data_IF_824938008820
#
_entry.id   IF_824938008820
#
_cell.length_a   1.000
_cell.length_b   1.000
_cell.length_c   1.000
_cell.angle_alpha   90.00
_cell.angle_beta   90.00
_cell.angle_gamma   90.00
#
_symmetry.space_group_name_H-M   'P 1'
#
loop_
_entity.id
_entity.type
_entity.pdbx_description
1 polymer ?
#
# COMPACT_ATOMS: atom_id res chain seq x y z
N UNK A 1 -7.61 8.77 30.42
CA UNK A 1 -8.63 9.20 30.85
C UNK A 1 -8.72 10.76 31.25
N UNK A 2 -7.64 11.34 31.35
CA UNK A 2 -7.11 12.52 31.88
C UNK A 2 -7.35 13.47 30.46
N UNK A 3 -7.10 13.08 29.27
CA UNK A 3 -6.87 14.08 27.58
C UNK A 3 -8.60 13.88 27.60
N UNK A 4 -9.27 12.80 27.99
CA UNK A 4 -10.93 13.12 27.87
C UNK A 4 -11.68 13.87 28.80
N UNK A 5 -11.26 13.79 30.28
CA UNK A 5 -11.59 14.96 31.01
C UNK A 5 -11.23 16.42 30.95
N UNK A 6 -10.12 16.68 29.97
CA UNK A 6 -9.87 18.06 29.88
C UNK A 6 -10.65 18.57 28.74
N UNK A 7 -10.84 17.86 27.69
CA UNK A 7 -11.53 17.93 26.63
C UNK A 7 -13.00 18.47 27.06
N UNK A 8 -13.48 17.51 28.09
CA UNK A 8 -15.29 17.50 28.45
C UNK A 8 -14.98 18.56 28.80
N UNK A 9 -14.01 19.50 29.69
CA UNK A 9 -14.20 20.16 30.53
C UNK A 9 -13.95 21.75 29.29
N UNK A 10 -13.11 21.55 28.64
CA UNK A 10 -13.42 22.47 27.69
C UNK A 10 -14.17 22.35 26.85
N UNK A 11 -15.39 22.08 26.47
CA UNK A 11 -16.12 21.68 25.15
C UNK A 11 -17.65 21.86 25.98
N UNK A 12 -17.49 21.87 27.26
CA UNK A 12 -18.50 21.93 28.02
C UNK A 12 -19.36 20.07 27.48
N UNK A 13 -18.87 19.28 26.62
CA UNK A 13 -19.84 18.24 26.29
C UNK A 13 -19.17 16.92 27.24
N UNK A 14 -20.60 15.96 27.36
CA UNK A 14 -20.06 14.70 28.27
C UNK A 14 -19.15 14.13 27.68
N UNK A 15 -18.48 13.34 28.61
CA UNK A 15 -17.69 12.10 27.87
C UNK A 15 -18.51 11.14 27.16
N UNK A 16 -19.35 10.65 27.62
CA UNK A 16 -20.11 9.32 26.48
C UNK A 16 -20.34 10.31 24.88
N UNK A 17 -20.60 11.72 25.21
CA UNK A 17 -20.47 12.12 23.59
C UNK A 17 -19.24 12.56 23.22
N UNK A 18 -18.26 12.48 23.45
CA UNK A 18 -17.28 13.11 22.97
C UNK A 18 -16.74 11.74 22.40
N UNK A 19 -16.88 10.69 23.30
CA UNK A 19 -16.52 8.98 23.02
C UNK A 19 -17.35 8.64 21.90
N UNK A 20 -18.50 8.49 21.65
CA UNK A 20 -19.36 8.19 20.70
C UNK A 20 -19.13 9.58 19.37
N UNK A 21 -18.73 10.65 19.37
CA UNK A 21 -18.86 11.47 18.50
C UNK A 21 -17.04 10.96 17.81
N UNK A 22 -16.01 10.92 18.78
CA UNK A 22 -14.87 10.21 18.60
C UNK A 22 -14.50 9.05 17.37
N UNK A 23 -15.15 8.06 18.05
CA UNK A 23 -15.62 6.72 17.34
C UNK A 23 -16.31 7.03 16.07
N UNK A 24 -17.39 7.60 15.62
CA UNK A 24 -17.96 7.88 14.47
C UNK A 24 -17.33 8.72 13.51
N UNK A 25 -16.23 9.62 14.02
CA UNK A 25 -15.20 10.26 13.36
C UNK A 25 -14.15 9.17 13.06
N UNK A 26 -13.70 8.47 13.88
CA UNK A 26 -12.94 7.25 12.95
C UNK A 26 -13.27 6.24 12.28
N UNK A 27 -14.66 5.68 12.84
CA UNK A 27 -15.38 5.37 11.54
C UNK A 27 -15.84 5.39 10.48
N UNK A 28 -15.83 6.74 10.16
CA UNK A 28 -16.11 8.05 8.81
C UNK A 28 -14.53 7.74 8.69
N UNK A 29 -13.61 7.90 8.93
CA UNK A 29 -12.19 7.82 8.33
C UNK A 29 -11.73 6.69 8.01
N UNK A 30 -12.00 5.75 8.96
CA UNK A 30 -12.16 3.85 8.13
C UNK A 30 -13.05 4.02 6.75
N UNK A 31 -14.06 3.88 7.37
CA UNK A 31 -14.87 4.19 5.99
C UNK A 31 -14.71 5.21 4.59
N UNK A 32 -13.48 6.08 4.79
CA UNK A 32 -12.99 6.67 3.93
C UNK A 32 -12.06 5.75 3.06
N UNK A 33 -11.02 5.16 4.57
CA UNK A 33 -9.73 4.49 4.11
C UNK A 33 -10.24 3.43 3.19
N UNK A 34 -11.25 2.84 3.89
CA UNK A 34 -11.53 1.22 3.30
C UNK A 34 -12.94 1.37 2.59
N UNK A 35 -13.62 2.48 2.39
CA UNK A 35 -14.80 2.46 1.16
C UNK A 35 -13.95 1.65 0.19
N UNK A 36 -14.42 0.45 -0.40
CA UNK A 36 -14.24 -0.29 -1.54
C UNK A 36 -13.79 0.12 -2.57
N UNK A 37 -13.40 1.22 -3.10
CA UNK A 37 -12.88 2.00 -4.41
C UNK A 37 -11.92 1.22 -4.67
N UNK A 38 -12.95 -0.03 -5.68
CA UNK A 38 -12.54 -0.77 -6.57
C UNK A 38 -11.52 0.11 -7.24
N UNK A 39 -10.62 0.20 -7.16
CA UNK A 39 -9.59 1.10 -8.05
C UNK A 39 -9.52 0.67 -9.36
N UNK A 40 -9.97 1.42 -10.18
CA UNK A 40 -10.81 1.63 -11.66
C UNK A 40 -9.21 1.88 -12.04
N UNK A 41 -8.33 1.19 -12.02
CA UNK A 41 -6.90 1.38 -12.84
C UNK A 41 -7.10 0.53 -14.12
N UNK A 42 -6.92 1.30 -14.66
CA UNK A 42 -7.27 1.26 -16.59
C UNK A 42 -5.33 0.83 -17.13
N UNK A 43 -5.10 -0.33 -17.09
CA UNK A 43 -3.25 -0.54 -17.76
C UNK A 43 -3.56 -1.58 -18.75
N UNK A 44 -2.88 -1.22 -19.85
CA UNK A 44 -2.35 -2.25 -20.71
C UNK A 44 -1.83 -3.10 -20.32
N UNK A 45 -1.80 -4.56 -20.51
CA UNK A 45 -1.45 -5.48 -20.34
C UNK A 45 -1.13 -6.16 -18.96
N UNK A 46 0.01 -7.32 -18.90
CA UNK A 46 0.09 -7.57 -17.51
C UNK A 46 0.72 -6.15 -16.11
N UNK A 47 0.60 -6.51 -15.10
CA UNK A 47 1.05 -5.79 -13.98
C UNK A 47 2.57 -6.20 -14.19
N UNK A 48 2.74 -7.14 -13.78
CA UNK A 48 4.30 -7.62 -14.14
C UNK A 48 4.66 -6.75 -15.01
N UNK A 49 4.75 -6.93 -16.67
CA UNK A 49 5.12 -6.63 -17.86
C UNK A 49 4.83 -4.74 -17.19
N UNK A 50 4.10 -4.28 -16.64
CA UNK A 50 4.57 -2.35 -16.57
C UNK A 50 5.60 -2.13 -15.34
N UNK A 51 5.98 -3.68 -14.75
CA UNK A 51 7.12 -3.37 -13.40
C UNK A 51 8.35 -3.78 -14.66
N UNK A 52 8.52 -4.47 -15.53
CA UNK A 52 9.34 -5.06 -16.14
C UNK A 52 9.65 -3.64 -16.76
N UNK A 53 8.78 -2.35 -17.28
CA UNK A 53 9.12 -1.63 -18.49
C UNK A 53 9.41 -0.27 -17.49
N UNK A 54 9.18 -0.16 -16.48
CA UNK A 54 8.99 0.94 -15.86
C UNK A 54 10.71 0.75 -14.88
N UNK A 55 10.37 -0.13 -14.75
CA UNK A 55 12.06 -0.33 -13.64
C UNK A 55 13.21 -0.73 -14.96
N UNK A 56 13.09 -0.57 -15.77
CA UNK A 56 14.35 -0.58 -16.93
C UNK A 56 15.34 0.63 -16.11
N UNK A 57 14.87 1.66 -15.78
CA UNK A 57 15.32 3.05 -14.79
C UNK A 57 15.16 2.34 -13.43
N UNK A 58 15.97 1.86 -12.74
CA UNK A 58 16.06 1.42 -11.30
C UNK A 58 15.23 2.07 -10.64
N UNK A 59 14.28 1.84 -9.64
CA UNK A 59 13.31 2.97 -8.67
C UNK A 59 13.65 2.02 -7.65
N UNK A 60 13.96 3.63 -6.94
CA UNK A 60 14.20 3.48 -5.58
C UNK A 60 13.18 3.51 -4.33
N UNK A 61 12.58 3.07 -3.83
CA UNK A 61 11.58 2.61 -3.34
C UNK A 61 11.62 2.66 -1.49
N UNK A 62 10.46 2.86 -0.76
CA UNK A 62 10.72 2.48 0.48
C UNK A 62 9.32 1.97 0.98
N UNK A 63 9.38 0.86 1.87
CA UNK A 63 8.47 0.30 2.53
C UNK A 63 7.52 0.80 3.59
N UNK A 64 6.03 0.43 3.39
CA UNK A 64 5.30 1.34 3.92
C UNK A 64 5.61 1.39 5.70
N UNK A 65 5.48 0.25 6.00
CA UNK A 65 5.12 0.07 7.30
C UNK A 65 6.46 0.13 8.23
N UNK A 66 7.69 -0.61 7.64
CA UNK A 66 9.14 -0.99 7.77
C UNK A 66 9.92 0.09 7.68
N UNK A 67 8.95 1.21 6.78
CA UNK A 67 10.19 2.48 6.33
C UNK A 67 11.84 1.76 5.66
N UNK A 68 11.85 0.80 5.36
CA UNK A 68 13.02 -0.57 4.84
C UNK A 68 13.24 0.30 3.40
N UNK A 69 14.81 0.97 3.05
CA UNK A 69 14.80 1.08 1.84
C UNK A 69 15.51 0.00 0.75
N UNK A 70 14.91 0.13 -0.43
CA UNK A 70 15.44 -1.13 -1.25
C UNK A 70 15.15 -0.56 -2.70
N UNK A 71 15.79 -0.97 -3.73
CA UNK A 71 15.47 -0.52 -4.94
C UNK A 71 14.88 -2.02 -6.00
N UNK A 72 14.17 -1.60 -7.18
CA UNK A 72 13.50 -2.39 -7.91
C UNK A 72 14.21 -1.95 -9.28
N UNK A 73 14.27 -3.40 -9.95
CA UNK A 73 15.02 -2.69 -11.62
C UNK A 73 14.76 -4.29 -12.18
N UNK A 74 14.64 -3.55 -13.50
CA UNK A 74 14.87 -5.13 -14.87
C UNK A 74 15.95 -4.97 -15.00
N UNK A 75 16.32 -6.40 -15.96
CA UNK A 75 17.12 -7.09 -16.19
C UNK A 75 16.79 -8.30 -17.45
N UNK A 76 17.06 -8.40 -18.10
CA UNK A 76 16.88 -9.21 -19.71
C UNK A 76 15.23 -9.19 -19.53
N UNK A 77 14.34 -8.46 -18.86
CA UNK A 77 12.82 -8.77 -18.89
C UNK A 77 12.36 -9.76 -17.87
N UNK A 78 13.45 -9.49 -16.93
CA UNK A 78 12.87 -9.87 -15.32
C UNK A 78 13.00 -9.10 -14.18
N UNK A 79 12.24 -8.88 -13.86
CA UNK A 79 12.59 -7.78 -12.52
C UNK A 79 12.85 -8.62 -11.33
N UNK A 80 13.92 -7.52 -10.39
CA UNK A 80 14.62 -7.87 -9.65
C UNK A 80 14.67 -6.83 -8.31
N UNK A 81 14.44 -7.29 -6.85
CA UNK A 81 14.74 -6.07 -6.52
C UNK A 81 15.91 -6.56 -5.38
N UNK A 82 16.72 -5.39 -5.26
CA UNK A 82 17.49 -5.03 -4.43
C UNK A 82 17.75 -4.79 -2.84
N UNK A 83 17.54 -5.52 -1.81
CA UNK A 83 16.96 -5.03 -0.73
C UNK A 83 18.27 -3.86 -0.02
N UNK A 84 17.98 -3.64 0.99
CA UNK A 84 18.31 -2.84 2.10
C UNK A 84 19.79 -3.68 3.01
N UNK A 85 19.99 -5.22 2.75
CA UNK A 85 21.09 -5.82 3.00
C UNK A 85 21.86 -6.05 1.63
N UNK A 86 21.39 -5.70 0.62
CA UNK A 86 22.23 -6.17 -0.42
C UNK A 86 22.31 -6.89 -1.17
N UNK A 87 21.07 -8.06 -1.13
CA UNK A 87 20.59 -9.17 -1.28
C UNK A 87 19.54 -8.85 -2.81
N UNK A 88 19.97 -9.49 -3.89
CA UNK A 88 19.14 -9.36 -5.06
C UNK A 88 18.41 -10.46 -5.02
N UNK A 89 17.10 -10.63 -5.64
CA UNK A 89 15.91 -11.17 -5.60
C UNK A 89 15.21 -11.19 -6.62
N UNK A 90 14.63 -12.12 -7.76
CA UNK A 90 14.10 -12.26 -8.68
C UNK A 90 12.74 -12.13 -8.37
N UNK A 91 11.62 -11.29 -8.86
CA UNK A 91 10.15 -11.14 -8.82
C UNK A 91 9.79 -11.71 -9.70
N UNK A 92 8.82 -12.82 -9.41
CA UNK A 92 8.16 -13.24 -10.66
C UNK A 92 6.72 -12.74 -10.93
N UNK A 93 6.42 -13.04 -12.09
CA UNK A 93 5.19 -13.08 -13.32
C UNK A 93 4.00 -13.14 -12.53
N UNK A 94 3.22 -14.81 -11.88
CA UNK A 94 2.64 -14.83 -11.05
C UNK A 94 2.20 -14.06 -9.68
N UNK A 95 3.18 -14.20 -9.00
CA UNK A 95 2.40 -13.35 -8.05
C UNK A 95 2.83 -11.62 -7.60
N UNK A 96 3.30 -11.31 -8.75
CA UNK A 96 3.27 -9.81 -9.00
C UNK A 96 1.88 -10.01 -9.67
N UNK A 97 1.17 -10.82 -10.61
CA UNK A 97 -0.18 -10.13 -11.24
C UNK A 97 -1.12 -11.03 -10.53
N UNK A 98 -1.04 -12.08 -9.55
CA UNK A 98 -2.62 -12.22 -7.97
C UNK A 98 -1.78 -10.88 -7.23
N UNK A 99 -0.83 -10.72 -6.61
CA UNK A 99 -0.93 -9.29 -5.82
C UNK A 99 -2.09 -8.61 -6.66
N UNK A 100 -1.74 -7.74 -7.28
CA UNK A 100 -2.45 -6.25 -8.32
C UNK A 100 -3.99 -6.84 -8.57
N UNK A 101 -4.42 -7.88 -8.39
CA UNK A 101 -5.65 -8.45 -8.94
C UNK A 101 -6.65 -8.31 -7.62
N UNK A 102 -5.74 -8.37 -6.36
CA UNK A 102 -6.36 -8.55 -5.51
C UNK A 102 -6.41 -6.92 -4.88
N UNK A 103 -4.81 -6.02 -5.58
CA UNK A 103 -5.05 -4.89 -5.16
C UNK A 103 -6.09 -4.16 -5.70
N UNK A 104 -6.48 -4.58 -6.92
CA UNK A 104 -7.75 -3.54 -7.59
C UNK A 104 -8.96 -4.02 -6.58
N UNK A 105 -9.28 -5.44 -6.50
CA UNK A 105 -10.59 -5.55 -5.47
C UNK A 105 -10.63 -4.98 -4.14
N UNK A 106 -9.92 -4.65 -3.57
CA UNK A 106 -8.85 -4.48 -1.84
C UNK A 106 -8.69 -3.26 -1.39
N UNK A 107 -7.95 -2.35 -2.67
CA UNK A 107 -7.40 -1.03 -2.56
C UNK A 107 -6.73 -1.10 -1.28
N UNK A 108 -6.25 -2.26 -0.37
CA UNK A 108 -5.55 -2.56 0.73
C UNK A 108 -4.02 -2.60 0.61
N UNK A 109 -3.84 -1.49 1.35
CA UNK A 109 -2.13 -0.80 1.73
C UNK A 109 -1.57 -1.84 2.84
N UNK A 110 -2.01 -2.93 3.60
CA UNK A 110 -1.88 -3.69 4.51
C UNK A 110 -0.79 -5.04 3.77
N UNK A 111 0.36 -5.26 3.97
CA UNK A 111 0.57 -6.61 3.45
C UNK A 111 0.03 -7.90 4.09
N UNK A 112 -0.23 -7.79 5.07
CA UNK A 112 -0.91 -9.23 5.35
C UNK A 112 -2.66 -9.70 4.23
N UNK A 113 -2.94 -8.47 3.60
CA UNK A 113 -4.34 -9.08 2.77
C UNK A 113 -3.22 -9.89 1.58
N UNK A 114 -2.40 -10.32 1.09
CA UNK A 114 -1.60 -10.37 -0.33
C UNK A 114 -0.72 -12.17 0.64
N UNK A 115 -1.30 -12.38 1.82
CA UNK A 115 -0.35 -13.18 2.08
C UNK A 115 -0.63 -15.23 1.13
N UNK A 116 -1.70 -15.12 0.64
CA UNK A 116 -1.97 -16.07 -0.18
C UNK A 116 -1.32 -16.13 -1.45
N UNK A 117 -0.86 -14.54 -1.77
CA UNK A 117 -0.34 -14.31 -3.32
C UNK A 117 0.72 -14.46 -2.89
N UNK A 118 1.68 -13.81 -2.65
CA UNK A 118 2.85 -13.86 -2.25
C UNK A 118 3.14 -13.10 -0.90
N UNK A 119 5.12 -13.48 -0.38
CA UNK A 119 5.89 -12.50 0.13
C UNK A 119 6.23 -11.76 0.45
N UNK A 120 6.05 -11.15 -1.07
CA UNK A 120 7.04 -9.49 -1.47
C UNK A 120 5.92 -8.67 -1.58
N UNK A 121 4.96 -8.87 -0.98
CA UNK A 121 3.78 -7.77 -0.62
C UNK A 121 4.05 -6.27 -0.50
N UNK A 122 5.20 -6.59 0.49
CA UNK A 122 5.24 -4.93 0.79
C UNK A 122 6.37 -4.20 -0.31
N UNK A 123 7.21 -4.95 -1.07
CA UNK A 123 7.58 -3.99 -2.36
C UNK A 123 6.70 -3.82 -3.27
N UNK A 124 5.61 -5.01 -3.56
CA UNK A 124 4.88 -4.41 -4.79
C UNK A 124 3.86 -3.15 -4.26
N UNK A 125 3.28 -3.31 -3.33
CA UNK A 125 2.81 -2.09 -2.58
C UNK A 125 3.08 -0.75 -2.71
N UNK A 126 5.14 -0.64 -2.10
CA UNK A 126 5.69 0.29 -2.62
C UNK A 126 5.82 0.77 -4.03
N UNK A 127 5.56 -0.27 -4.95
CA UNK A 127 5.78 0.01 -6.11
C UNK A 127 4.48 0.80 -6.85
N UNK A 128 3.40 0.14 -6.67
CA UNK A 128 1.97 0.36 -6.92
C UNK A 128 1.65 2.13 -6.17
N UNK A 129 1.92 2.38 -5.34
CA UNK A 129 1.83 3.41 -4.62
C UNK A 129 2.85 4.89 -5.31
N UNK A 130 4.25 4.09 -5.95
CA UNK A 130 4.77 5.29 -6.86
C UNK A 130 4.14 5.26 -8.21
N UNK A 131 3.72 4.38 -8.82
CA UNK A 131 3.09 4.31 -10.50
C UNK A 131 1.83 5.40 -10.08
N UNK A 132 0.90 4.70 -8.86
CA UNK A 132 -0.29 5.71 -8.85
C UNK A 132 0.42 7.40 -8.61
N UNK A 133 0.86 7.42 -7.82
CA UNK A 133 1.50 9.26 -7.62
C UNK A 133 2.21 9.82 -8.75
N UNK A 134 2.82 8.38 -9.55
CA UNK A 134 3.51 9.48 -11.34
C UNK A 134 1.91 9.42 -11.98
N UNK A 135 0.83 9.03 -11.88
CA UNK A 135 -0.54 8.52 -12.57
C UNK A 135 -0.08 7.70 -13.65
N UNK A 136 1.25 6.87 -13.60
CA UNK A 136 1.33 5.54 -14.41
C UNK A 136 -0.07 5.03 -14.36
N UNK A 137 -0.63 4.67 -12.93
CA UNK A 137 -1.58 3.90 -12.88
C UNK A 137 -2.79 4.26 -11.81
#
# INVERSE_FOLDING_TARGET
>A
MEKLDYVSKKTEKSRSFLIRESLERFIDELETEYEKREVKIDMNGSFYELLVDECKTPMELTTGARKVAFTMFSDEGKLYVLNSKGNTRPLDEKPANDFFETFKKTGSTSPITYRDSTFNASYFLAATQELMRRGTI
#
